data_IF_887384972245
#
_entry.id   IF_887384972245
#
_cell.length_a   1.000
_cell.length_b   1.000
_cell.length_c   1.000
_cell.angle_alpha   90.00
_cell.angle_beta   90.00
_cell.angle_gamma   90.00
#
_symmetry.space_group_name_H-M   'P 1'
#
loop_
_entity.id
_entity.type
_entity.pdbx_description
1 polymer ?
#
# COMPACT_ATOMS: atom_id res chain seq x y z
N UNK A 1 5.04 -4.31 14.05
CA UNK A 1 4.86 -5.61 14.87
C UNK A 1 3.57 -5.96 15.47
N UNK A 2 2.56 -5.06 15.82
CA UNK A 2 1.44 -5.28 15.66
C UNK A 2 0.22 -6.15 15.08
N UNK A 3 0.72 -5.11 13.67
CA UNK A 3 0.09 -6.17 12.12
C UNK A 3 0.43 -7.32 11.95
N UNK A 4 1.84 -7.60 12.43
CA UNK A 4 1.99 -9.57 12.26
C UNK A 4 1.72 -10.09 12.98
N UNK A 5 1.19 -9.83 14.36
CA UNK A 5 0.39 -10.36 15.36
C UNK A 5 -0.58 -10.75 14.90
N UNK A 6 -1.69 -9.99 14.77
CA UNK A 6 -2.67 -9.88 14.08
C UNK A 6 -2.80 -10.78 13.37
N UNK A 7 -2.37 -10.38 12.14
CA UNK A 7 -2.24 -11.29 10.78
C UNK A 7 -1.70 -12.89 11.03
N UNK A 8 -1.47 -13.24 12.18
CA UNK A 8 -0.88 -14.85 12.43
C UNK A 8 -2.35 -15.37 13.51
N UNK A 9 -3.13 -14.45 14.03
CA UNK A 9 -4.24 -14.91 14.82
C UNK A 9 -5.34 -16.00 13.96
N UNK A 10 -6.35 -16.59 14.67
CA UNK A 10 -7.34 -17.33 13.81
C UNK A 10 -8.10 -16.48 12.93
N UNK A 11 -8.41 -15.17 13.49
CA UNK A 11 -9.09 -13.84 12.90
C UNK A 11 -8.25 -13.34 11.94
N UNK A 12 -6.82 -13.17 12.07
CA UNK A 12 -6.48 -12.72 11.11
C UNK A 12 -5.78 -14.32 10.03
N UNK A 13 -5.52 -14.83 10.10
CA UNK A 13 -6.17 -16.20 9.02
C UNK A 13 -7.16 -16.37 8.10
N UNK A 14 -8.77 -16.31 8.82
CA UNK A 14 -9.68 -16.38 8.34
C UNK A 14 -10.12 -14.91 7.34
N UNK A 15 -9.98 -14.09 8.37
CA UNK A 15 -9.69 -12.91 6.56
C UNK A 15 -8.55 -13.27 5.82
N UNK A 16 -7.59 -13.59 5.97
CA UNK A 16 -6.77 -13.56 4.92
C UNK A 16 -7.50 -14.78 4.07
N UNK A 17 -7.86 -16.00 4.54
CA UNK A 17 -8.38 -17.13 3.69
C UNK A 17 -9.72 -16.84 3.01
N UNK A 18 -10.52 -15.71 3.91
CA UNK A 18 -11.76 -15.18 2.91
C UNK A 18 -10.95 -14.64 1.35
N UNK A 19 -10.54 -13.28 1.91
CA UNK A 19 -9.27 -13.16 0.92
C UNK A 19 -9.52 -13.44 -0.59
N UNK A 20 -9.05 -14.80 -0.46
CA UNK A 20 -8.06 -15.64 -1.07
C UNK A 20 -9.16 -16.46 -2.36
N UNK A 21 -9.89 -16.87 -1.39
CA UNK A 21 -11.19 -17.71 -1.68
C UNK A 21 -12.36 -17.35 -0.95
N UNK A 22 -13.26 -16.66 -1.48
CA UNK A 22 -14.61 -16.67 -0.18
C UNK A 22 -15.12 -17.99 -0.80
N UNK A 23 -15.27 -18.23 -1.64
CA UNK A 23 -16.35 -19.75 -2.17
C UNK A 23 -15.41 -20.30 -0.75
N UNK A 24 -14.25 -21.11 -1.01
CA UNK A 24 -14.00 -22.00 -0.13
C UNK A 24 -13.97 -22.07 1.34
N UNK A 25 -14.07 -21.09 1.74
CA UNK A 25 -14.36 -20.33 3.64
C UNK A 25 -15.65 -20.46 3.50
N UNK A 26 -16.62 -19.98 2.65
CA UNK A 26 -17.96 -19.93 3.23
C UNK A 26 -18.73 -21.52 2.92
N UNK A 27 -17.61 -22.36 1.81
CA UNK A 27 -17.62 -24.26 2.28
C UNK A 27 -17.63 -24.79 3.57
N UNK A 28 -16.39 -24.09 4.15
CA UNK A 28 -16.24 -24.30 5.54
C UNK A 28 -16.59 -24.31 6.56
N UNK A 29 -17.73 -23.23 6.15
CA UNK A 29 -18.89 -23.24 7.31
C UNK A 29 -18.59 -21.95 8.12
N UNK A 30 -17.61 -21.28 7.66
CA UNK A 30 -17.34 -19.86 8.60
C UNK A 30 -18.15 -18.48 7.74
N UNK A 31 -18.22 -17.44 7.77
CA UNK A 31 -19.34 -16.47 8.04
C UNK A 31 -18.42 -15.33 7.31
N UNK A 32 -18.48 -15.56 5.94
CA UNK A 32 -17.53 -14.44 5.37
C UNK A 32 -17.79 -12.65 5.07
N UNK A 33 -19.02 -13.20 5.22
CA UNK A 33 -19.76 -11.51 5.37
C UNK A 33 -18.95 -10.92 7.05
N UNK A 34 -19.23 -11.33 7.93
CA UNK A 34 -18.76 -11.30 8.85
C UNK A 34 -17.03 -10.87 8.97
N UNK A 35 -16.26 -11.76 8.55
CA UNK A 35 -14.94 -11.72 8.27
C UNK A 35 -14.38 -10.57 7.45
N UNK A 36 -15.22 -10.00 6.56
CA UNK A 36 -15.35 -9.27 5.47
C UNK A 36 -15.46 -7.77 5.85
N UNK A 37 -16.80 -7.84 6.81
CA UNK A 37 -16.64 -6.45 7.85
C UNK A 37 -15.63 -5.99 8.39
N UNK A 38 -15.71 -6.99 9.35
CA UNK A 38 -13.93 -6.76 10.00
C UNK A 38 -12.93 -6.12 9.65
N UNK A 39 -12.52 -6.71 8.32
CA UNK A 39 -11.34 -6.42 7.45
C UNK A 39 -11.68 -5.22 7.09
N UNK A 40 -12.95 -4.78 6.29
CA UNK A 40 -13.07 -3.13 5.91
C UNK A 40 -13.08 -2.17 7.15
N UNK A 41 -13.08 -2.93 8.41
CA UNK A 41 -14.15 -1.89 9.39
C UNK A 41 -12.14 -1.74 9.96
N UNK A 42 -11.79 -2.43 10.32
CA UNK A 42 -10.30 -2.24 10.76
C UNK A 42 -9.26 -1.29 9.90
N UNK A 43 -9.53 -1.90 8.61
CA UNK A 43 -8.56 -1.06 7.25
C UNK A 43 -8.77 0.62 7.59
N UNK A 44 -10.12 0.56 7.32
CA UNK A 44 -10.73 1.85 7.36
C UNK A 44 -10.25 2.55 8.83
N UNK A 45 -10.88 2.26 10.00
CA UNK A 45 -10.48 2.30 11.21
C UNK A 45 -9.09 3.45 11.32
N UNK A 46 -7.61 2.14 10.78
CA UNK A 46 -6.66 3.05 10.82
C UNK A 46 -6.14 3.94 9.72
N UNK A 47 -7.18 3.90 8.57
CA UNK A 47 -6.41 4.88 7.59
C UNK A 47 -7.51 6.18 8.63
N UNK A 48 -8.56 6.14 8.86
CA UNK A 48 -9.21 7.45 9.99
C UNK A 48 -8.55 7.91 11.22
N UNK A 49 -7.85 7.26 11.79
CA UNK A 49 -6.84 7.25 12.93
C UNK A 49 -5.90 7.84 12.14
N UNK A 50 -4.85 7.51 10.98
CA UNK A 50 -3.46 7.71 10.69
C UNK A 50 -4.11 10.00 9.77
N UNK A 51 -5.83 9.35 9.48
CA UNK A 51 -5.90 11.06 9.19
C UNK A 51 -5.85 12.07 9.82
N UNK A 52 -6.94 11.89 11.05
CA UNK A 52 -6.99 12.31 12.38
C UNK A 52 -5.52 13.06 12.75
N UNK A 53 -4.29 12.20 12.82
CA UNK A 53 -2.96 12.54 13.44
C UNK A 53 -2.41 13.57 12.14
N UNK A 54 -2.91 13.13 10.89
CA UNK A 54 -2.35 14.73 10.09
C UNK A 54 -2.97 15.51 9.76
N UNK A 55 -4.75 15.47 10.34
CA UNK A 55 -5.16 16.72 10.37
C UNK A 55 -4.42 17.76 11.27
N UNK A 56 -4.45 17.02 12.49
CA UNK A 56 -4.04 17.67 13.88
C UNK A 56 -2.71 18.42 13.64
N UNK A 57 -1.99 17.59 13.11
CA UNK A 57 -0.51 18.43 12.60
C UNK A 57 -0.57 19.80 11.85
N UNK A 58 -1.97 19.27 10.85
CA UNK A 58 -1.77 20.55 9.44
C UNK A 58 -2.70 21.99 10.26
N UNK A 59 -3.49 21.59 11.16
CA UNK A 59 -4.53 22.12 11.75
C UNK A 59 -5.45 22.49 10.70
N UNK A 60 -5.66 22.26 9.80
CA UNK A 60 -6.78 22.26 8.29
C UNK A 60 -6.80 20.57 7.89
N UNK A 61 -7.82 20.61 7.49
CA UNK A 61 -8.50 19.18 6.88
C UNK A 61 -9.19 20.18 5.77
N UNK A 62 -8.90 19.17 4.23
CA UNK A 62 -10.07 19.47 3.24
C UNK A 62 -9.97 18.05 2.66
N UNK A 63 -10.87 18.00 1.50
CA UNK A 63 -11.31 16.12 1.14
C UNK A 63 -10.35 16.38 0.12
N UNK A 64 -9.51 17.32 -0.71
CA UNK A 64 -8.22 17.32 -1.58
C UNK A 64 -6.99 16.43 -0.64
N UNK A 65 -7.09 16.97 0.15
CA UNK A 65 -6.04 16.03 1.20
C UNK A 65 -6.07 14.57 1.27
N UNK A 66 -7.55 13.98 1.31
CA UNK A 66 -7.29 12.88 1.17
C UNK A 66 -7.22 11.74 -0.15
N UNK A 67 -7.64 12.48 -0.92
CA UNK A 67 -7.01 12.08 -2.52
C UNK A 67 -5.77 11.83 -2.57
N UNK A 68 -4.81 13.05 -2.46
CA UNK A 68 -3.35 12.84 -1.88
C UNK A 68 -2.24 11.88 -1.30
N UNK A 69 -2.99 11.57 -0.06
CA UNK A 69 -2.95 10.43 0.82
C UNK A 69 -3.01 9.42 0.23
N UNK A 70 -3.88 9.22 -0.44
CA UNK A 70 -4.74 7.47 -1.22
C UNK A 70 -3.22 7.17 -2.42
N UNK A 71 -2.86 8.34 -3.03
CA UNK A 71 -1.98 7.87 -3.96
C UNK A 71 -0.44 7.81 -3.47
N UNK A 72 -0.40 8.48 -2.80
CA UNK A 72 1.05 8.90 -1.95
C UNK A 72 1.37 7.15 -1.06
N UNK A 73 0.06 6.66 -0.61
CA UNK A 73 -0.07 5.67 -0.24
C UNK A 73 0.11 4.10 -0.97
N UNK A 74 -0.37 4.38 -1.93
CA UNK A 74 -0.80 3.20 -2.69
C UNK A 74 0.84 3.18 -3.74
N UNK A 75 1.42 4.43 -3.99
CA UNK A 75 2.91 4.45 -4.64
C UNK A 75 3.59 4.17 -4.03
N UNK A 76 3.74 4.58 -2.43
CA UNK A 76 4.42 3.65 -1.08
C UNK A 76 4.62 2.52 -1.60
N UNK A 77 3.55 1.61 -1.84
CA UNK A 77 3.36 0.09 -1.45
C UNK A 77 4.18 -0.21 -2.54
N UNK A 78 3.48 -0.08 -3.70
CA UNK A 78 4.26 -0.36 -4.96
C UNK A 78 5.86 -0.16 -5.28
N UNK A 79 6.13 0.77 -5.00
CA UNK A 79 7.68 1.21 -4.86
C UNK A 79 8.29 -0.14 -4.33
N UNK A 80 7.82 -0.07 -2.90
CA UNK A 80 8.43 -1.35 -1.69
C UNK A 80 8.45 -2.63 -2.00
N UNK A 81 6.98 -2.90 -2.28
CA UNK A 81 7.12 -4.45 -3.28
C UNK A 81 8.20 -4.42 -4.21
N UNK A 82 7.94 -3.60 -5.37
CA UNK A 82 9.23 -3.71 -6.41
C UNK A 82 10.56 -4.10 -5.88
N UNK A 83 11.22 -3.52 -5.19
CA UNK A 83 12.52 -3.22 -4.31
C UNK A 83 12.72 -4.30 -3.18
N UNK A 84 11.95 -5.08 -2.27
CA UNK A 84 12.20 -6.12 -2.17
C UNK A 84 11.26 -7.51 -2.04
N UNK A 85 10.65 -7.61 -3.60
CA UNK A 85 10.33 -8.88 -3.75
C UNK A 85 9.25 -9.37 -2.68
N UNK A 86 9.20 -9.05 -1.62
CA UNK A 86 8.54 -9.63 -0.58
C UNK A 86 8.43 -11.29 -0.69
N UNK A 87 8.21 -12.46 -0.47
CA UNK A 87 7.64 -13.47 0.07
C UNK A 87 6.88 -13.68 1.19
N UNK A 88 5.72 -13.23 1.36
CA UNK A 88 5.03 -13.81 2.60
C UNK A 88 4.65 -12.15 3.17
N UNK A 89 3.84 -12.68 3.80
CA UNK A 89 3.11 -11.31 4.40
C UNK A 89 4.01 -10.64 5.42
N UNK A 90 4.66 -11.31 6.09
CA UNK A 90 5.35 -10.48 6.82
C UNK A 90 6.82 -9.54 6.26
N UNK A 91 7.32 -10.14 5.09
CA UNK A 91 8.40 -8.98 3.98
C UNK A 91 7.14 -8.31 2.98
N UNK A 92 5.92 -8.61 3.27
CA UNK A 92 5.20 -7.65 2.03
C UNK A 92 5.02 -6.28 3.18
N UNK A 93 4.86 -6.14 4.43
CA UNK A 93 4.55 -5.41 5.44
C UNK A 93 6.04 -4.12 5.49
N UNK A 94 7.02 -5.43 6.21
CA UNK A 94 8.21 -4.59 6.16
C UNK A 94 9.04 -3.77 4.30
N UNK A 95 7.85 -4.62 3.22
CA UNK A 95 8.37 -3.91 2.14
C UNK A 95 7.79 -2.66 2.03
N UNK A 96 6.40 -2.47 2.07
CA UNK A 96 5.49 -1.14 2.34
C UNK A 96 6.11 -0.13 3.36
N UNK A 97 6.30 -0.59 4.31
CA UNK A 97 7.52 0.06 5.45
C UNK A 97 8.42 0.92 4.79
N UNK A 98 9.36 0.14 4.09
CA UNK A 98 10.45 0.15 3.34
C UNK A 98 10.33 1.45 2.34
N UNK A 99 9.47 1.06 1.44
CA UNK A 99 8.92 1.75 0.38
C UNK A 99 8.22 3.37 0.66
N UNK A 100 7.62 3.50 1.60
CA UNK A 100 7.16 4.31 2.35
C UNK A 100 8.86 5.18 2.85
N UNK A 101 9.82 4.74 3.21
CA UNK A 101 10.45 5.17 3.86
C UNK A 101 11.81 5.47 2.43
N UNK A 102 11.90 4.89 1.73
CA UNK A 102 12.40 5.70 0.32
C UNK A 102 11.77 6.68 0.00
N UNK A 103 9.98 6.62 -0.32
CA UNK A 103 9.69 7.80 -1.04
C UNK A 103 9.60 9.09 -0.35
N UNK A 104 9.78 9.23 1.41
CA UNK A 104 10.01 10.07 2.21
C UNK A 104 11.72 10.85 1.78
N UNK A 105 12.68 9.85 1.71
CA UNK A 105 13.95 9.79 1.24
C UNK A 105 14.20 10.40 -0.13
N UNK A 106 13.49 9.87 -1.03
CA UNK A 106 13.20 10.86 -2.57
C UNK A 106 12.96 11.97 -2.33
N UNK A 107 11.34 12.29 -1.61
CA UNK A 107 10.89 13.63 -1.25
C UNK A 107 12.13 14.92 -0.94
N UNK A 108 12.65 14.25 0.56
CA UNK A 108 13.74 15.35 1.49
C UNK A 108 14.95 15.53 0.33
N UNK A 109 15.49 15.02 -0.32
CA UNK A 109 16.20 15.36 -1.41
C UNK A 109 16.09 16.30 -2.32
N UNK A 110 15.07 16.06 -3.03
CA UNK A 110 14.16 16.79 -3.95
C UNK A 110 14.07 18.58 -3.51
N UNK A 111 14.13 18.55 -2.00
CA UNK A 111 13.27 19.65 -1.56
C UNK A 111 14.83 20.34 -1.19
N UNK A 112 15.84 19.56 -1.32
CA UNK A 112 17.18 20.15 -0.43
C UNK A 112 18.07 20.34 -2.06
N UNK A 113 17.23 20.17 -2.95
CA UNK A 113 17.24 21.17 -4.20
C UNK A 113 17.23 22.07 -4.23
N UNK A 114 16.53 23.03 -3.80
CA UNK A 114 16.20 24.30 -3.85
C UNK A 114 14.70 24.47 -4.59
N UNK A 115 14.07 23.22 -5.31
CA UNK A 115 13.32 23.50 -5.87
C UNK A 115 11.86 24.60 -5.10
N UNK A 116 10.64 25.51 -5.61
CA UNK A 116 9.49 26.31 -4.91
C UNK A 116 8.94 25.23 -4.83
N UNK A 117 7.89 25.37 -3.59
CA UNK A 117 6.90 24.57 -3.39
C UNK A 117 5.43 24.15 -4.43
N UNK A 118 5.71 25.29 -5.16
CA UNK A 118 4.39 25.21 -5.93
C UNK A 118 4.46 24.51 -7.71
N UNK A 119 5.80 24.18 -7.96
CA UNK A 119 6.39 23.72 -8.72
C UNK A 119 6.95 22.22 -8.75
N UNK A 120 6.98 22.48 -7.42
CA UNK A 120 7.15 20.84 -6.53
C UNK A 120 6.26 19.75 -6.88
N UNK A 121 5.12 20.08 -6.58
CA UNK A 121 3.46 19.16 -6.95
C UNK A 121 3.75 18.35 -8.20
N UNK A 122 4.40 19.08 -9.66
CA UNK A 122 5.05 18.83 -10.96
C UNK A 122 5.66 17.72 -11.43
N UNK A 123 6.67 18.16 -10.28
CA UNK A 123 8.16 17.50 -10.15
C UNK A 123 7.86 16.70 -9.32
N UNK A 124 7.37 16.24 -8.47
CA UNK A 124 7.01 15.18 -7.52
C UNK A 124 6.24 14.16 -8.42
N UNK A 125 5.19 14.55 -9.45
CA UNK A 125 4.88 13.70 -9.97
C UNK A 125 6.05 13.34 -10.92
N UNK A 126 6.63 13.86 -11.55
CA UNK A 126 7.97 13.52 -12.52
C UNK A 126 8.48 12.59 -12.14
N UNK A 127 9.20 12.76 -10.77
CA UNK A 127 10.13 12.19 -10.05
C UNK A 127 9.51 10.75 -9.30
N UNK A 128 8.02 10.51 -9.08
CA UNK A 128 7.31 9.67 -8.96
C UNK A 128 7.26 9.04 -10.03
N UNK A 129 6.76 9.24 -11.47
CA UNK A 129 6.75 8.79 -12.36
C UNK A 129 8.22 7.81 -13.10
N UNK A 130 9.05 8.63 -12.66
CA UNK A 130 10.33 8.02 -13.46
C UNK A 130 10.66 7.02 -12.04
N UNK A 131 10.35 6.92 -10.74
CA UNK A 131 10.62 6.21 -9.93
C UNK A 131 9.96 4.75 -9.99
N UNK A 132 8.70 5.19 -10.17
CA UNK A 132 7.97 3.68 -10.77
C UNK A 132 8.24 3.23 -12.66
N UNK A 133 8.99 4.12 -13.15
CA UNK A 133 9.00 3.52 -14.35
C UNK A 133 10.43 2.85 -14.12
N UNK A 134 11.59 2.74 -13.41
CA UNK A 134 12.49 1.76 -12.89
C UNK A 134 11.86 0.72 -12.54
N UNK A 135 11.26 0.32 -11.86
CA UNK A 135 10.78 -0.99 -11.36
C UNK A 135 9.83 -1.56 -12.54
N UNK A 136 9.06 -0.83 -13.41
CA UNK A 136 8.22 -1.13 -14.21
C UNK A 136 9.45 -1.68 -15.39
N UNK A 137 10.05 -0.68 -15.56
CA UNK A 137 11.11 -1.36 -16.84
C UNK A 137 12.68 -2.76 -16.09
N UNK A 138 12.36 -2.84 -15.27
CA UNK A 138 12.81 -3.94 -14.49
C UNK A 138 11.75 -4.71 -14.75
N UNK A 139 10.58 -5.08 -14.51
CA UNK A 139 9.54 -5.72 -14.54
C UNK A 139 9.72 -6.74 -16.03
N UNK A 140 9.43 -5.67 -16.85
CA UNK A 140 9.64 -5.57 -18.46
C UNK A 140 10.93 -6.27 -19.21
N UNK A 141 12.11 -5.87 -18.69
CA UNK A 141 13.35 -6.31 -19.15
C UNK A 141 13.26 -8.38 -18.22
N UNK A 142 12.64 -8.12 -17.31
CA UNK A 142 12.63 -10.06 -16.70
C UNK A 142 12.31 -10.88 -17.62
N UNK A 143 11.05 -10.66 -18.64
CA UNK A 143 9.98 -11.62 -19.50
C UNK A 143 9.83 -13.03 -18.35
N UNK A 144 9.10 -12.22 -17.49
CA UNK A 144 8.53 -13.81 -16.31
C UNK A 144 7.10 -13.60 -17.29
N UNK A 145 6.92 -15.19 -17.76
CA UNK A 145 6.18 -15.43 -18.62
C UNK A 145 4.44 -15.14 -17.94
N UNK A 146 3.90 -14.44 -18.96
CA UNK A 146 2.42 -14.87 -18.65
C UNK A 146 1.53 -15.85 -18.70
N UNK A 147 0.76 -16.23 -18.03
CA UNK A 147 0.09 -17.98 -17.81
C UNK A 147 -0.58 -17.40 -18.68
N UNK A 148 -1.31 -17.58 -19.67
CA UNK A 148 -2.55 -18.05 -20.36
C UNK A 148 -3.75 -17.47 -19.51
N UNK A 149 -4.50 -16.56 -20.20
CA UNK A 149 -5.31 -16.12 -19.59
C UNK A 149 -6.60 -17.61 -19.26
N UNK A 150 -7.17 -17.88 -17.62
CA UNK A 150 -7.77 -18.91 -17.42
C UNK A 150 -8.97 -18.66 -18.61
N UNK A 151 -9.36 -19.71 -19.17
CA UNK A 151 -10.12 -19.89 -19.61
C UNK A 151 -11.97 -20.26 -18.70
N UNK A 152 -12.12 -19.22 -18.46
CA UNK A 152 -13.60 -19.71 -18.04
C UNK A 152 -14.27 -18.59 -18.51
#
# INVERSE_FOLDING_TARGET
>A
EFALRFLRTEIGLAVRATGDNEQMVRSLGVNTDMTTILGVSISNGLVALGGAVVAQGQKFADVGMGIGMIVMGLASVIIGEALFRPKGVARLLLAALGGAFIYRLVISVALRLGMAPGDLKLITAVLVIIALAVPYLQKKIRREWQPPAARW
#
